data_IF_264631457385
#
_entry.id   IF_264631457385
#
_cell.length_a   1.000
_cell.length_b   1.000
_cell.length_c   1.000
_cell.angle_alpha   90.00
_cell.angle_beta   90.00
_cell.angle_gamma   90.00
#
_symmetry.space_group_name_H-M   'P 1'
#
loop_
_entity.id
_entity.type
_entity.pdbx_description
1 polymer ?
#
# COMPACT_ATOMS: atom_id res chain seq x y z
N UNK A 1 12.19 -35.41 4.22
CA UNK A 1 13.59 -34.20 4.57
C UNK A 1 13.37 -32.44 4.55
N UNK A 2 12.88 -31.76 5.05
CA UNK A 2 12.53 -30.32 4.78
C UNK A 2 13.37 -29.67 4.23
N UNK A 3 13.24 -29.18 2.88
CA UNK A 3 14.32 -28.41 1.98
C UNK A 3 14.49 -26.95 2.66
N UNK A 4 15.44 -27.17 3.20
CA UNK A 4 15.64 -25.77 3.96
C UNK A 4 15.77 -24.80 2.71
N UNK A 5 14.51 -23.76 3.13
CA UNK A 5 14.42 -22.91 2.04
C UNK A 5 15.90 -22.08 1.83
N UNK A 6 15.85 -22.04 1.12
CA UNK A 6 17.27 -20.69 0.21
C UNK A 6 16.73 -19.62 -0.02
N UNK A 7 16.12 -18.40 0.87
CA UNK A 7 15.62 -17.33 0.11
C UNK A 7 16.59 -16.36 -0.74
N UNK A 8 16.57 -16.38 -2.18
CA UNK A 8 17.72 -16.04 -2.72
C UNK A 8 18.31 -15.20 -2.39
N UNK A 9 19.58 -14.40 -2.24
CA UNK A 9 20.28 -13.88 -1.61
C UNK A 9 19.95 -12.00 -2.58
N UNK A 10 19.62 -12.66 -3.82
CA UNK A 10 19.08 -11.10 -4.82
C UNK A 10 17.70 -11.80 -5.38
N UNK A 11 16.64 -10.85 -5.34
CA UNK A 11 15.31 -11.27 -5.74
C UNK A 11 15.28 -10.00 -7.04
N UNK A 12 14.76 -9.97 -8.02
CA UNK A 12 14.36 -8.84 -8.86
C UNK A 12 13.03 -8.31 -8.21
N UNK A 13 12.86 -6.97 -8.38
CA UNK A 13 11.54 -6.16 -7.85
C UNK A 13 10.37 -7.06 -8.75
N UNK A 14 8.93 -6.79 -8.26
CA UNK A 14 7.86 -7.15 -8.93
C UNK A 14 7.76 -6.37 -10.06
N UNK A 15 7.16 -6.73 -11.32
CA UNK A 15 6.82 -5.87 -12.41
C UNK A 15 5.83 -4.59 -12.19
N UNK A 16 5.02 -4.93 -11.25
CA UNK A 16 4.42 -3.56 -10.49
C UNK A 16 5.44 -2.86 -9.98
N UNK A 17 6.36 -3.20 -9.36
CA UNK A 17 7.24 -2.20 -8.41
C UNK A 17 8.07 -1.41 -9.33
N UNK A 18 8.25 -1.80 -10.80
CA UNK A 18 9.02 -1.12 -11.24
C UNK A 18 9.26 0.58 -11.51
N UNK A 19 7.84 0.87 -11.29
CA UNK A 19 7.48 2.00 -11.62
C UNK A 19 7.80 3.48 -10.21
N UNK A 20 8.31 2.66 -8.79
CA UNK A 20 8.33 3.11 -8.07
C UNK A 20 9.72 3.68 -8.18
N UNK A 21 10.73 3.26 -8.01
CA UNK A 21 12.25 3.68 -8.21
C UNK A 21 12.45 4.35 -9.54
N UNK A 22 11.38 4.11 -10.51
CA UNK A 22 11.50 4.94 -11.94
C UNK A 22 11.11 6.63 -11.79
N UNK A 23 10.03 6.56 -11.04
CA UNK A 23 9.25 7.97 -10.34
C UNK A 23 10.05 8.63 -9.24
N UNK A 24 11.13 8.13 -8.54
CA UNK A 24 11.94 8.98 -7.67
C UNK A 24 12.66 10.31 -7.88
N UNK A 25 12.01 11.16 -7.59
CA UNK A 25 12.21 12.27 -7.44
C UNK A 25 12.53 13.31 -6.37
N UNK A 26 13.17 14.59 -6.78
CA UNK A 26 13.00 15.42 -5.47
C UNK A 26 12.41 15.87 -4.49
N UNK A 27 10.95 15.56 -5.24
CA UNK A 27 9.38 16.20 -4.71
C UNK A 27 8.65 14.59 -4.91
N UNK A 28 9.22 13.45 -4.69
CA UNK A 28 8.08 12.29 -4.82
C UNK A 28 8.91 11.05 -5.03
N UNK A 29 8.82 10.53 -3.28
CA UNK A 29 9.45 9.52 -2.64
C UNK A 29 8.23 8.04 -2.96
N UNK A 30 7.19 8.07 -3.37
CA UNK A 30 6.39 6.84 -3.13
C UNK A 30 6.30 6.42 -1.87
N UNK A 31 6.36 6.72 -0.80
CA UNK A 31 6.23 6.41 0.69
C UNK A 31 4.60 6.27 0.74
N UNK A 32 4.14 5.32 1.67
CA UNK A 32 3.17 5.63 2.58
C UNK A 32 3.66 5.07 3.86
N UNK A 33 2.16 5.75 4.87
CA UNK A 33 2.90 4.95 6.03
C UNK A 33 1.49 4.13 6.85
N UNK A 34 1.54 3.23 7.19
CA UNK A 34 0.92 2.61 8.06
C UNK A 34 1.10 2.57 9.91
N UNK A 35 -0.13 2.57 11.00
CA UNK A 35 0.31 2.71 11.75
C UNK A 35 -1.11 2.21 12.98
N UNK A 36 -0.33 1.40 13.95
CA UNK A 36 -1.30 1.03 15.14
C UNK A 36 -1.45 1.64 16.40
N UNK A 37 -2.32 1.92 16.89
CA UNK A 37 -1.99 2.77 17.76
C UNK A 37 -2.67 1.54 19.35
N UNK A 38 -1.90 1.59 20.18
CA UNK A 38 -2.10 0.79 21.38
C UNK A 38 -2.95 1.87 22.35
N UNK A 39 -3.12 0.86 23.52
CA UNK A 39 -3.70 1.54 24.75
C UNK A 39 -3.13 2.38 25.91
N UNK A 40 -1.64 1.75 25.47
CA UNK A 40 -0.23 2.00 26.80
C UNK A 40 0.74 2.56 25.76
N UNK A 41 1.58 3.23 26.69
CA UNK A 41 2.64 3.56 25.69
C UNK A 41 3.93 2.39 25.39
N UNK A 42 4.34 2.83 23.84
CA UNK A 42 4.85 1.53 23.55
C UNK A 42 6.51 1.42 24.10
N UNK A 43 6.77 0.33 24.38
CA UNK A 43 8.06 -0.09 25.50
C UNK A 43 8.99 -0.61 24.16
N UNK A 44 9.95 0.46 24.16
CA UNK A 44 10.89 0.38 22.80
C UNK A 44 11.87 -0.40 22.44
N UNK A 45 11.97 -1.53 23.96
CA UNK A 45 13.06 -2.53 23.56
C UNK A 45 11.99 -3.61 23.49
N UNK A 46 11.24 -3.91 23.84
CA UNK A 46 10.36 -5.11 23.39
C UNK A 46 9.78 -4.75 21.54
N UNK A 47 9.54 -3.69 21.46
CA UNK A 47 9.38 -3.48 20.02
C UNK A 47 10.53 -3.63 18.79
N UNK A 48 11.97 -3.26 19.64
CA UNK A 48 13.43 -3.62 18.84
C UNK A 48 13.59 -5.12 19.05
N UNK A 49 13.43 -6.02 20.01
CA UNK A 49 13.11 -7.35 19.87
C UNK A 49 12.16 -7.88 19.40
N UNK A 50 10.75 -7.53 18.87
CA UNK A 50 9.53 -7.73 18.28
C UNK A 50 9.95 -7.66 16.50
N UNK A 51 10.86 -6.61 16.54
CA UNK A 51 11.45 -6.01 14.94
C UNK A 51 12.54 -7.12 14.44
N UNK A 52 13.46 -7.31 14.77
CA UNK A 52 14.66 -8.19 14.95
C UNK A 52 13.63 -9.34 14.47
N UNK A 53 13.00 -10.11 15.16
CA UNK A 53 12.50 -11.29 15.35
C UNK A 53 11.72 -11.77 13.87
N UNK A 54 10.37 -10.33 13.59
CA UNK A 54 9.79 -10.30 12.72
C UNK A 54 10.60 -10.16 11.49
N UNK A 55 11.61 -9.36 11.62
CA UNK A 55 12.38 -8.96 9.84
C UNK A 55 13.03 -10.20 9.52
N UNK A 56 13.69 -10.92 10.41
CA UNK A 56 13.66 -12.37 10.13
C UNK A 56 12.70 -13.52 9.16
N UNK A 57 11.79 -13.48 9.93
CA UNK A 57 10.05 -14.00 9.51
C UNK A 57 9.74 -13.62 7.91
N UNK A 58 9.77 -12.31 7.94
CA UNK A 58 9.31 -11.98 6.52
C UNK A 58 11.05 -11.36 5.95
N UNK A 59 11.44 -11.81 5.09
CA UNK A 59 13.27 -11.49 4.68
C UNK A 59 13.27 -10.54 3.83
N UNK A 60 11.76 -10.36 2.93
CA UNK A 60 11.70 -9.58 1.46
C UNK A 60 11.78 -8.18 2.60
N UNK A 61 11.68 -7.99 3.65
CA UNK A 61 11.43 -6.48 4.29
C UNK A 61 13.68 -6.45 4.92
N UNK A 62 14.22 -7.24 5.46
CA UNK A 62 15.45 -7.22 5.34
C UNK A 62 16.51 -6.76 3.91
N UNK A 63 15.71 -6.24 3.13
CA UNK A 63 16.46 -6.45 1.71
C UNK A 63 16.95 -4.44 1.68
N UNK A 64 17.84 -4.32 1.07
CA UNK A 64 17.58 -3.19 0.10
C UNK A 64 17.71 -2.90 -1.31
N UNK A 65 17.53 -1.86 -1.87
CA UNK A 65 17.47 -1.61 -3.48
C UNK A 65 18.58 -1.39 -4.30
N UNK A 66 19.13 -2.43 -5.59
CA UNK A 66 19.85 -2.62 -5.93
C UNK A 66 19.42 -1.85 -7.53
N UNK A 67 20.37 -1.29 -7.98
CA UNK A 67 20.41 -1.10 -9.61
C UNK A 67 21.07 -1.78 -10.27
N UNK A 68 20.38 -2.77 -11.13
CA UNK A 68 21.09 -3.38 -12.24
C UNK A 68 21.12 -2.28 -13.97
N UNK A 69 21.89 -2.71 -14.36
CA UNK A 69 22.01 -2.25 -16.01
C UNK A 69 20.64 -1.71 -16.62
N UNK A 70 19.80 -2.60 -16.57
CA UNK A 70 18.26 -3.07 -17.19
C UNK A 70 17.08 -2.77 -16.42
N UNK A 71 17.17 -3.71 -14.81
CA UNK A 71 16.11 -3.67 -13.94
C UNK A 71 16.47 -3.81 -12.24
N UNK A 72 16.35 -2.99 -11.21
CA UNK A 72 15.80 -3.17 -9.85
C UNK A 72 15.87 -4.55 -9.68
N UNK A 73 16.62 -4.72 -8.36
CA UNK A 73 16.51 -5.62 -7.28
C UNK A 73 16.64 -5.59 -6.04
N UNK A 74 15.94 -6.46 -5.28
CA UNK A 74 16.19 -6.50 -3.85
C UNK A 74 17.23 -7.49 -3.49
N UNK A 75 18.67 -6.79 -3.08
CA UNK A 75 19.44 -7.79 -2.35
C UNK A 75 19.59 -7.69 -0.80
N UNK A 76 19.23 -9.35 0.01
CA UNK A 76 19.53 -9.58 1.13
C UNK A 76 20.46 -9.11 1.96
N UNK A 77 20.35 -8.19 3.15
CA UNK A 77 21.44 -7.38 4.09
C UNK A 77 21.24 -8.69 5.22
N UNK A 78 22.73 -8.43 5.59
CA UNK A 78 22.61 -9.15 7.49
C UNK A 78 22.50 -8.37 8.69
N UNK A 79 21.89 -6.85 7.79
CA UNK A 79 21.82 -6.07 9.28
C UNK A 79 20.52 -5.85 9.80
N UNK A 80 20.27 -6.09 11.18
CA UNK A 80 19.34 -5.72 11.70
C UNK A 80 18.35 -4.04 11.72
N UNK A 81 17.39 -4.04 11.51
CA UNK A 81 16.99 -2.98 11.60
C UNK A 81 16.67 -2.11 12.91
N UNK A 82 16.17 -0.47 13.09
CA UNK A 82 15.89 -0.38 14.55
C UNK A 82 14.75 0.56 14.40
N UNK A 83 14.72 0.51 15.57
CA UNK A 83 13.29 1.67 15.80
C UNK A 83 13.88 2.62 16.17
N UNK A 84 13.26 3.87 15.19
CA UNK A 84 13.44 5.33 15.48
C UNK A 84 12.54 6.05 15.94
N UNK A 85 12.34 6.93 16.53
CA UNK A 85 11.82 8.42 17.08
C UNK A 85 10.69 8.47 15.56
N UNK A 86 9.16 8.41 15.80
CA UNK A 86 8.19 9.07 14.71
C UNK A 86 9.02 10.57 14.21
N UNK A 87 8.37 10.28 12.84
CA UNK A 87 8.89 11.62 12.41
C UNK A 87 7.69 11.58 11.30
N UNK A 88 7.14 13.28 11.27
CA UNK A 88 6.07 13.84 9.94
C UNK A 88 6.19 12.88 8.37
N UNK A 89 5.59 11.84 8.11
CA UNK A 89 6.24 11.27 6.83
C UNK A 89 6.74 12.20 5.85
N UNK A 90 8.10 11.62 5.84
CA UNK A 90 9.06 12.78 4.27
C UNK A 90 9.68 11.37 3.72
N UNK A 91 10.18 11.63 2.80
CA UNK A 91 10.95 11.29 1.86
C UNK A 91 12.10 11.13 3.12
N UNK A 92 12.87 9.94 3.35
CA UNK A 92 14.03 9.69 3.75
C UNK A 92 15.11 8.66 2.51
N UNK A 93 16.46 8.79 2.60
CA UNK A 93 17.15 8.40 1.76
C UNK A 93 17.93 7.02 2.68
N UNK A 94 17.69 6.07 2.04
CA UNK A 94 17.88 4.55 2.32
C UNK A 94 19.07 4.35 2.48
N UNK A 95 20.19 4.95 2.20
CA UNK A 95 21.72 5.25 3.22
C UNK A 95 21.56 5.55 4.78
N UNK A 96 20.56 6.38 4.63
CA UNK A 96 20.69 7.18 6.17
C UNK A 96 19.75 6.25 6.92
N UNK A 97 18.88 5.48 6.23
CA UNK A 97 18.28 3.96 7.12
C UNK A 97 19.11 2.58 6.65
N UNK A 98 20.41 2.92 7.05
CA UNK A 98 20.68 1.81 7.19
C UNK A 98 20.91 0.72 5.38
N UNK A 99 20.13 1.06 4.63
CA UNK A 99 20.06 0.99 3.35
C UNK A 99 18.62 0.24 3.40
N UNK A 100 17.35 -0.01 4.62
CA UNK A 100 16.13 -0.22 4.54
C UNK A 100 15.22 0.40 3.61
N UNK A 101 14.28 -0.01 3.18
CA UNK A 101 12.96 0.49 2.16
C UNK A 101 11.82 0.86 3.01
N UNK A 102 12.02 0.41 4.31
CA UNK A 102 11.03 0.88 4.99
C UNK A 102 12.11 1.25 6.82
N UNK A 103 11.12 1.67 7.30
CA UNK A 103 11.14 2.45 8.58
C UNK A 103 10.24 1.97 9.73
N UNK A 104 10.83 1.39 11.05
CA UNK A 104 9.37 1.65 11.98
C UNK A 104 10.13 2.44 12.88
N UNK A 105 9.06 3.25 13.75
CA UNK A 105 9.00 4.73 14.38
C UNK A 105 8.08 4.07 15.56
N UNK A 106 7.84 5.32 16.25
CA UNK A 106 7.09 5.17 17.69
C UNK A 106 7.30 6.59 18.30
N UNK A 107 5.83 6.69 18.58
CA UNK A 107 5.33 8.00 19.25
C UNK A 107 4.21 7.87 20.72
N UNK A 108 4.64 7.61 21.64
CA UNK A 108 3.85 7.24 22.70
C UNK A 108 3.23 5.98 22.32
N UNK A 109 1.80 6.25 22.38
CA UNK A 109 0.75 4.91 22.31
C UNK A 109 0.98 4.16 20.51
N UNK A 110 2.02 5.18 19.72
CA UNK A 110 1.57 4.56 18.63
C UNK A 110 2.81 4.16 17.62
N UNK A 111 3.20 2.98 16.53
CA UNK A 111 3.75 1.88 16.09
C UNK A 111 3.17 2.68 14.47
N UNK A 112 4.21 3.54 13.94
CA UNK A 112 4.31 3.71 12.65
C UNK A 112 5.20 2.85 11.71
N UNK A 113 5.08 2.18 10.35
CA UNK A 113 5.68 2.33 9.56
C UNK A 113 5.55 2.61 8.18
N UNK A 114 6.84 3.10 7.90
CA UNK A 114 6.90 3.77 6.53
C UNK A 114 7.76 2.65 5.91
N UNK A 115 6.64 3.16 4.62
CA UNK A 115 7.31 1.96 3.59
C UNK A 115 7.50 2.65 2.43
N UNK A 116 8.57 2.08 1.47
CA UNK A 116 8.91 2.49 -0.12
C UNK A 116 8.36 1.29 -0.91
N UNK A 117 7.54 2.13 -1.52
CA UNK A 117 6.18 1.16 -2.38
C UNK A 117 6.90 0.06 -2.96
N UNK A 118 8.02 0.29 -3.74
CA UNK A 118 8.39 -0.70 -4.13
C UNK A 118 9.10 -2.25 -3.76
N UNK A 119 8.94 -2.24 -2.14
CA UNK A 119 8.98 -3.17 -1.72
C UNK A 119 7.87 -3.99 -1.21
N UNK A 120 6.75 -3.28 -0.77
CA UNK A 120 5.71 -4.11 -0.82
C UNK A 120 4.32 -3.14 -0.90
N UNK A 121 3.04 -3.76 -1.17
CA UNK A 121 2.26 -3.47 -1.27
C UNK A 121 1.14 -3.14 -0.01
N UNK A 122 0.18 -2.39 0.16
CA UNK A 122 -0.55 -2.58 1.33
C UNK A 122 -0.77 -3.56 1.88
N UNK A 123 -1.64 -4.49 1.59
CA UNK A 123 -1.42 -5.72 2.03
C UNK A 123 -0.18 -6.74 2.81
N UNK A 124 1.10 -6.23 1.80
CA UNK A 124 2.34 -6.79 2.87
C UNK A 124 2.44 -6.09 3.44
N UNK A 125 2.63 -4.82 3.66
CA UNK A 125 2.83 -4.13 4.60
C UNK A 125 2.15 -4.51 6.22
N UNK A 126 0.83 -4.59 5.69
CA UNK A 126 -0.11 -4.59 6.99
C UNK A 126 0.01 -6.22 7.22
N UNK A 127 0.59 -6.93 6.84
CA UNK A 127 0.61 -8.58 6.89
C UNK A 127 2.32 -8.32 8.28
N UNK A 128 3.14 -7.61 7.41
CA UNK A 128 4.22 -7.02 8.72
C UNK A 128 4.55 -6.76 9.72
N UNK A 129 3.23 -5.18 9.24
CA UNK A 129 2.77 -4.16 10.74
C UNK A 129 2.39 -5.05 11.86
N UNK A 130 0.93 -5.84 11.55
CA UNK A 130 -0.01 -6.80 12.46
C UNK A 130 0.72 -7.98 13.14
N UNK A 131 2.34 -8.84 12.01
CA UNK A 131 2.83 -9.65 13.27
C UNK A 131 3.59 -8.97 13.28
N UNK A 132 4.44 -8.00 13.75
CA UNK A 132 5.31 -7.18 14.11
C UNK A 132 4.47 -6.57 15.90
N UNK A 133 3.28 -6.19 15.66
CA UNK A 133 2.48 -5.54 16.87
C UNK A 133 2.23 -7.12 17.73
N UNK A 134 1.67 -8.15 17.06
CA UNK A 134 1.72 -9.55 17.90
C UNK A 134 2.59 -9.48 18.74
N UNK A 135 3.82 -9.87 17.72
CA UNK A 135 5.12 -10.24 18.44
C UNK A 135 5.77 -9.53 19.44
N UNK A 136 5.60 -8.00 19.30
CA UNK A 136 5.04 -7.19 20.63
C UNK A 136 4.45 -6.86 21.55
N UNK A 137 3.53 -7.73 21.43
CA UNK A 137 2.15 -8.00 22.84
C UNK A 137 2.39 -9.24 23.26
N UNK A 138 2.89 -9.93 22.13
CA UNK A 138 3.61 -11.46 22.96
C UNK A 138 4.69 -11.30 24.22
N UNK A 139 5.60 -10.49 23.23
CA UNK A 139 6.75 -10.23 23.92
C UNK A 139 6.90 -9.36 25.08
N UNK A 140 5.78 -8.44 25.54
CA UNK A 140 5.55 -7.52 26.53
C UNK A 140 4.39 -7.79 27.25
N UNK A 141 3.55 -8.71 27.08
CA UNK A 141 2.44 -9.01 27.88
C UNK A 141 2.57 -10.02 28.04
N UNK A 142 3.11 -11.26 27.37
CA UNK A 142 2.87 -12.78 27.64
C UNK A 142 1.38 -13.21 26.77
N UNK A 143 0.98 -12.17 25.89
CA UNK A 143 -0.36 -12.51 25.50
C UNK A 143 0.24 -13.85 24.39
N UNK A 144 -1.13 -15.18 24.09
CA UNK A 144 -1.24 -15.59 22.80
C UNK A 144 -1.75 -14.66 21.77
N UNK A 145 -0.63 -15.33 20.89
CA UNK A 145 -1.51 -14.52 19.78
C UNK A 145 -1.93 -15.80 18.36
N UNK A 146 -3.32 -15.14 18.35
CA UNK A 146 -4.06 -15.92 16.92
C UNK A 146 -3.55 -15.47 15.82
N UNK A 147 -1.71 -16.39 15.29
CA UNK A 147 -1.61 -16.43 14.28
C UNK A 147 -2.56 -17.07 12.65
N UNK A 148 -3.29 -16.15 12.52
CA UNK A 148 -4.13 -16.37 11.55
C UNK A 148 -4.43 -15.40 10.19
N UNK A 149 -4.51 -15.83 9.02
CA UNK A 149 -4.83 -14.29 7.93
C UNK A 149 -3.80 -13.47 7.72
N UNK A 150 -3.48 -12.09 7.99
CA UNK A 150 -2.56 -11.46 7.55
C UNK A 150 -1.48 -11.57 8.96
N UNK A 151 -2.05 -12.44 10.42
CA UNK A 151 -0.51 -12.67 11.32
C UNK A 151 0.46 -13.74 11.40
N UNK A 152 1.19 -13.60 10.58
CA UNK A 152 2.46 -14.41 10.72
C UNK A 152 3.03 -15.18 12.03
N UNK A 153 2.99 -16.63 12.12
CA UNK A 153 3.98 -17.15 13.14
C UNK A 153 5.36 -16.86 12.83
N UNK A 154 5.77 -15.83 14.10
CA UNK A 154 7.46 -15.75 13.93
C UNK A 154 8.40 -16.95 14.32
N UNK A 155 7.38 -17.90 15.19
CA UNK A 155 8.48 -18.93 14.89
C UNK A 155 8.86 -20.07 14.06
N UNK A 156 7.76 -19.40 12.56
CA UNK A 156 8.21 -20.90 11.49
C UNK A 156 9.06 -19.93 10.49
N UNK A 157 9.38 -20.79 9.59
CA UNK A 157 10.48 -20.60 8.54
C UNK A 157 9.34 -20.21 7.46
N UNK A 158 10.15 -18.96 6.45
CA UNK A 158 9.76 -18.48 5.66
C UNK A 158 8.88 -19.62 4.78
N UNK A 159 8.08 -18.88 3.85
CA UNK A 159 7.49 -19.69 2.91
C UNK A 159 8.04 -18.87 1.63
N UNK A 160 8.49 -20.04 0.72
CA UNK A 160 8.34 -19.18 -0.65
C UNK A 160 7.61 -18.79 -1.27
N UNK A 161 6.06 -18.84 -0.92
CA UNK A 161 5.07 -18.78 -1.51
C UNK A 161 4.78 -17.15 -0.68
N UNK A 162 5.84 -16.85 0.30
CA UNK A 162 5.60 -15.59 1.03
C UNK A 162 6.57 -14.36 -0.14
N UNK A 163 7.75 -14.84 -0.37
CA UNK A 163 8.79 -14.12 -0.55
C UNK A 163 8.67 -14.27 -2.67
N UNK A 164 7.73 -14.65 -3.23
CA UNK A 164 7.49 -15.01 -4.72
C UNK A 164 6.87 -14.00 -5.37
N UNK A 165 7.49 -13.36 -6.68
CA UNK A 165 6.78 -12.58 -7.74
C UNK A 165 5.80 -13.03 -8.31
N UNK A 166 4.22 -13.51 -7.52
CA UNK A 166 3.39 -13.54 -7.94
C UNK A 166 2.36 -13.18 -9.38
N UNK A 167 2.88 -12.26 -9.75
CA UNK A 167 2.94 -11.98 -11.15
C UNK A 167 2.95 -12.80 -12.45
N UNK A 168 4.51 -13.96 -12.20
CA UNK A 168 4.99 -14.12 -13.13
C UNK A 168 4.55 -15.78 -12.70
N UNK A 169 3.75 -16.41 -11.44
CA UNK A 169 2.87 -17.40 -11.40
C UNK A 169 1.73 -17.43 -12.01
N UNK A 170 1.16 -16.47 -12.23
CA UNK A 170 0.27 -16.24 -12.63
C UNK A 170 -0.02 -15.73 -14.54
N UNK A 171 0.79 -15.18 -14.74
CA UNK A 171 1.49 -14.62 -16.36
C UNK A 171 0.99 -16.01 -17.20
N UNK A 172 -0.55 -15.62 -17.93
CA UNK A 172 -0.72 -16.73 -18.75
C UNK A 172 0.25 -16.43 -20.32
N UNK A 173 0.89 -15.73 -20.69
CA UNK A 173 1.63 -15.20 -21.47
C UNK A 173 0.60 -14.29 -23.02
N UNK A 174 -0.69 -14.34 -22.40
CA UNK A 174 -1.99 -13.30 -23.03
C UNK A 174 -1.53 -12.31 -23.23
N UNK A 175 -0.97 -11.15 -23.57
CA UNK A 175 -0.95 -9.63 -24.15
C UNK A 175 -2.61 -9.70 -24.03
N UNK A 176 -3.19 -8.69 -23.15
CA UNK A 176 -3.65 -7.77 -22.91
C UNK A 176 -4.00 -7.05 -24.31
N UNK A 177 -4.92 -6.77 -24.42
CA UNK A 177 -5.42 -5.30 -25.87
C UNK A 177 -4.96 -4.19 -24.77
N UNK A 178 -3.94 -3.15 -25.76
CA UNK A 178 -4.06 -1.85 -24.84
C UNK A 178 -5.26 -1.20 -24.93
N UNK A 179 -5.60 -0.78 -24.09
CA UNK A 179 -6.93 -0.19 -23.98
C UNK A 179 -6.39 1.00 -23.78
N UNK A 180 -6.99 1.97 -24.95
CA UNK A 180 -6.37 3.62 -24.95
C UNK A 180 -7.18 4.31 -24.00
N UNK A 181 -6.67 4.56 -23.29
CA UNK A 181 -7.22 5.25 -21.77
C UNK A 181 -7.43 6.76 -22.29
N UNK A 182 -8.21 7.28 -22.18
CA UNK A 182 -8.53 8.91 -22.17
C UNK A 182 -7.79 9.50 -20.91
N UNK A 183 -6.83 10.93 -21.74
CA UNK A 183 -6.53 11.83 -20.94
C UNK A 183 -7.24 12.12 -19.66
N UNK A 184 -7.28 12.05 -18.83
CA UNK A 184 -7.74 12.19 -17.19
C UNK A 184 -8.01 13.99 -16.83
N UNK A 185 -8.53 14.74 -16.38
CA UNK A 185 -8.58 15.98 -15.89
C UNK A 185 -7.30 16.05 -14.81
N UNK A 186 -6.35 16.82 -14.58
CA UNK A 186 -5.58 16.68 -13.50
C UNK A 186 -6.40 18.03 -12.49
N UNK A 187 -5.75 17.78 -11.51
CA UNK A 187 -6.47 18.84 -10.70
C UNK A 187 -4.96 19.43 -9.93
N UNK A 188 -4.80 21.01 -10.27
CA UNK A 188 -4.33 21.72 -10.11
C UNK A 188 -3.85 22.29 -8.43
N UNK A 189 -2.82 22.34 -8.07
CA UNK A 189 -3.04 23.10 -6.96
C UNK A 189 -1.24 23.33 -6.51
N UNK A 190 -0.88 24.03 -5.39
CA UNK A 190 0.39 24.70 -5.16
C UNK A 190 0.98 23.46 -3.88
N UNK A 191 2.01 23.40 -4.39
CA UNK A 191 2.85 22.21 -4.00
C UNK A 191 3.04 22.64 -2.46
N UNK A 192 3.63 22.38 -1.20
CA UNK A 192 4.07 21.99 -0.08
C UNK A 192 5.25 22.37 -0.19
N UNK A 193 5.89 23.32 0.67
CA UNK A 193 7.49 23.45 0.55
C UNK A 193 8.21 22.24 0.81
N UNK A 194 9.89 21.49 0.69
CA UNK A 194 10.30 20.56 1.22
C UNK A 194 9.57 19.34 1.00
N UNK A 195 8.87 18.79 -0.10
CA UNK A 195 7.88 17.55 -0.26
C UNK A 195 7.17 17.16 0.74
N UNK A 196 6.76 18.66 2.05
CA UNK A 196 5.81 18.16 2.84
C UNK A 196 4.65 17.42 2.27
N UNK A 197 4.00 17.02 3.15
CA UNK A 197 2.92 15.88 3.40
C UNK A 197 1.64 16.69 4.13
N UNK A 198 0.51 16.80 3.83
CA UNK A 198 -0.94 17.19 4.58
C UNK A 198 -1.68 15.88 4.64
N UNK A 199 -2.18 15.52 5.69
CA UNK A 199 -3.12 14.43 5.81
C UNK A 199 -4.41 15.10 6.32
N UNK A 200 -4.93 14.27 5.89
CA UNK A 200 -6.72 14.63 5.87
C UNK A 200 -7.33 13.38 6.79
N UNK A 201 -7.55 13.53 8.00
CA UNK A 201 -8.62 12.25 8.39
C UNK A 201 -9.92 12.55 8.75
N UNK A 202 -10.77 11.71 8.30
CA UNK A 202 -12.10 11.37 8.94
C UNK A 202 -12.64 10.40 9.22
N UNK A 203 -13.37 10.39 10.03
CA UNK A 203 -13.66 8.72 10.79
C UNK A 203 -15.29 9.00 10.71
N UNK A 204 -15.61 7.86 10.57
CA UNK A 204 -17.23 7.98 9.91
C UNK A 204 -17.19 6.21 10.42
N UNK A 205 -18.67 6.27 11.23
CA UNK A 205 -19.10 5.01 11.54
C UNK A 205 -19.60 4.16 11.15
N UNK A 206 -19.01 2.99 11.15
CA UNK A 206 -19.02 2.32 10.03
C UNK A 206 -21.01 1.68 9.36
N UNK A 207 -21.68 1.70 10.22
CA UNK A 207 -22.89 1.41 10.70
C UNK A 207 -24.43 2.42 9.62
N UNK A 208 -23.40 3.20 9.96
CA UNK A 208 -24.74 4.05 9.18
C UNK A 208 -23.90 4.76 7.29
N UNK A 209 -22.66 3.87 7.03
CA UNK A 209 -21.84 4.01 5.62
C UNK A 209 -22.33 2.23 5.11
N UNK A 210 -22.44 1.28 5.84
CA UNK A 210 -23.26 0.51 5.43
C UNK A 210 -24.71 0.81 5.14
N UNK A 211 -25.25 1.31 6.27
CA UNK A 211 -27.10 1.81 5.85
C UNK A 211 -27.47 2.45 4.17
N UNK A 212 -26.60 3.59 4.08
CA UNK A 212 -25.71 4.56 2.55
C UNK A 212 -25.73 3.65 1.81
N UNK A 213 -24.94 2.40 1.79
CA UNK A 213 -24.68 1.41 0.70
C UNK A 213 -25.73 0.46 0.15
N UNK A 214 -26.53 -0.15 1.32
CA UNK A 214 -27.66 -0.99 1.55
C UNK A 214 -28.89 0.24 0.40
N UNK A 215 -28.82 1.41 0.81
CA UNK A 215 -29.94 2.60 0.05
C UNK A 215 -29.97 2.55 -0.93
N UNK A 216 -28.47 2.88 -1.55
CA UNK A 216 -28.21 2.97 -3.13
C UNK A 216 -27.73 1.68 -3.58
N UNK A 217 -27.66 0.79 -2.98
CA UNK A 217 -27.80 -0.99 -3.60
C UNK A 217 -25.88 -0.88 -4.10
N UNK A 218 -25.17 -0.27 -3.21
CA UNK A 218 -23.90 -0.58 -3.58
C UNK A 218 -22.53 -0.83 -2.59
N UNK A 219 -21.44 -1.10 -3.13
CA UNK A 219 -20.17 -1.48 -2.28
C UNK A 219 -19.78 -0.38 -1.53
N UNK A 220 -18.70 -0.36 -0.45
CA UNK A 220 -18.04 0.32 0.35
C UNK A 220 -17.48 1.34 -0.71
N UNK A 221 -16.78 0.57 -1.71
CA UNK A 221 -16.04 0.99 -2.56
C UNK A 221 -16.78 2.23 -3.41
N UNK A 222 -17.60 1.58 -4.31
CA UNK A 222 -18.47 2.48 -5.18
C UNK A 222 -19.29 3.24 -4.28
N UNK A 223 -19.31 3.57 -3.23
CA UNK A 223 -19.34 4.74 -2.94
C UNK A 223 -18.78 5.66 -2.62
N UNK A 224 -17.32 5.48 -1.70
CA UNK A 224 -16.38 6.04 -1.59
C UNK A 224 -15.44 6.78 -3.13
N UNK A 225 -15.66 6.08 -4.21
CA UNK A 225 -15.28 6.04 -5.40
C UNK A 225 -16.18 7.18 -5.81
N UNK A 226 -17.84 7.08 -5.95
CA UNK A 226 -19.10 7.82 -6.34
C UNK A 226 -18.43 9.06 -5.87
N UNK A 227 -18.49 9.47 -4.14
CA UNK A 227 -18.23 10.97 -3.57
C UNK A 227 -16.35 11.36 -3.91
N UNK A 228 -15.62 10.51 -4.27
CA UNK A 228 -14.48 11.36 -4.61
C UNK A 228 -14.66 11.89 -6.55
N UNK A 229 -15.33 11.00 -7.31
CA UNK A 229 -15.65 11.33 -8.55
C UNK A 229 -16.60 13.15 -8.23
N UNK A 230 -17.56 13.05 -7.39
CA UNK A 230 -18.47 13.91 -7.00
C UNK A 230 -17.41 15.15 -6.40
N UNK A 231 -16.54 15.06 -6.05
CA UNK A 231 -15.42 15.85 -5.54
C UNK A 231 -14.40 16.43 -6.33
N UNK A 232 -14.19 15.69 -7.16
CA UNK A 232 -13.38 16.35 -8.72
C UNK A 232 -14.45 16.80 -9.66
N UNK A 233 -15.48 16.49 -9.59
CA UNK A 233 -16.32 16.91 -10.43
C UNK A 233 -17.15 18.60 -10.07
N UNK A 234 -16.60 18.72 -8.47
CA UNK A 234 -16.94 20.36 -8.11
C UNK A 234 -15.54 21.20 -8.46
N UNK A 235 -14.22 20.18 -7.59
CA UNK A 235 -13.12 21.08 -8.07
C UNK A 235 -13.23 21.08 -9.88
N UNK A 236 -13.13 20.34 -11.03
CA UNK A 236 -13.56 20.85 -12.19
C UNK A 236 -14.33 22.07 -12.60
N UNK A 237 -15.31 22.16 -11.59
CA UNK A 237 -16.23 22.93 -12.00
C UNK A 237 -15.89 24.49 -11.47
N UNK A 238 -15.09 24.56 -10.56
CA UNK A 238 -14.32 25.97 -10.43
C UNK A 238 -13.18 26.17 -11.14
N UNK A 239 -12.65 25.29 -11.57
CA UNK A 239 -11.40 25.15 -12.20
C UNK A 239 -11.66 26.39 -13.93
N UNK A 240 -10.77 27.29 -14.10
CA UNK A 240 -11.35 27.94 -15.22
C UNK A 240 -10.74 27.76 -16.87
N UNK A 241 -9.62 26.56 -16.22
CA UNK A 241 -8.86 26.37 -17.41
C UNK A 241 -9.27 25.77 -18.79
N UNK A 242 -10.21 25.92 -19.52
CA UNK A 242 -10.81 25.73 -20.62
C UNK A 242 -10.38 24.66 -21.58
N UNK A 243 -8.85 24.53 -21.41
CA UNK A 243 -8.19 23.43 -22.27
C UNK A 243 -8.14 22.20 -21.32
N UNK A 244 -8.94 21.91 -20.28
CA UNK A 244 -8.74 20.55 -19.59
C UNK A 244 -9.66 19.86 -19.92
N UNK A 245 -9.58 18.34 -19.98
CA UNK A 245 -9.86 17.17 -19.85
C UNK A 245 -11.02 17.09 -19.27
N UNK A 246 -12.19 16.95 -19.64
CA UNK A 246 -13.59 16.52 -19.32
C UNK A 246 -13.89 15.47 -19.04
N UNK A 247 -12.77 14.16 -19.05
CA UNK A 247 -12.52 12.75 -18.09
C UNK A 247 -12.00 12.94 -16.86
N UNK A 248 -12.94 12.37 -15.79
CA UNK A 248 -12.54 12.14 -14.37
C UNK A 248 -12.44 11.00 -14.13
N UNK A 249 -11.14 10.84 -13.62
CA UNK A 249 -10.88 9.31 -12.89
C UNK A 249 -10.56 8.82 -11.86
N UNK A 250 -10.92 8.09 -11.18
CA UNK A 250 -10.29 7.53 -9.65
C UNK A 250 -9.48 6.50 -9.69
N UNK A 251 -8.80 5.91 -9.75
CA UNK A 251 -7.97 4.37 -9.64
C UNK A 251 -7.78 4.02 -8.06
N UNK A 252 -8.80 3.39 -8.34
CA UNK A 252 -9.02 2.25 -6.92
C UNK A 252 -7.73 1.14 -7.48
N UNK A 253 -7.19 0.52 -6.40
CA UNK A 253 -6.39 -0.56 -6.15
C UNK A 253 -7.07 -1.78 -5.73
N UNK A 254 -6.98 -3.07 -6.24
CA UNK A 254 -7.06 -4.16 -6.28
C UNK A 254 -6.48 -5.00 -6.17
N UNK A 255 -6.93 -6.27 -4.38
CA UNK A 255 -5.41 -6.78 -4.03
C UNK A 255 -6.06 -7.69 -5.05
N UNK A 256 -5.12 -8.92 -5.75
CA UNK A 256 -5.42 -9.73 -6.38
C UNK A 256 -4.89 -11.40 -5.54
N UNK A 257 -4.53 -11.19 -4.60
CA UNK A 257 -3.97 -12.06 -3.73
C UNK A 257 -5.51 -13.02 -3.57
N UNK A 258 -6.56 -12.73 -2.93
CA UNK A 258 -7.40 -13.60 -3.15
C UNK A 258 -8.15 -14.31 -4.19
N UNK A 259 -8.33 -13.58 -5.47
CA UNK A 259 -8.68 -14.05 -6.80
C UNK A 259 -7.58 -15.12 -7.05
N UNK A 260 -6.28 -15.14 -7.00
CA UNK A 260 -5.10 -16.23 -7.27
C UNK A 260 -4.39 -17.56 -6.20
N UNK A 261 -4.69 -16.90 -4.74
CA UNK A 261 -4.69 -17.51 -4.02
C UNK A 261 -2.75 -17.35 -3.55
N UNK A 262 -2.81 -16.58 -3.80
CA UNK A 262 -1.48 -15.67 -3.29
C UNK A 262 -1.20 -15.56 -1.84
N UNK A 263 -0.03 -15.85 -1.68
CA UNK A 263 0.36 -15.88 -0.05
C UNK A 263 1.47 -14.74 0.05
N UNK A 264 2.11 -14.20 -1.15
CA UNK A 264 2.98 -13.28 -1.17
C UNK A 264 2.85 -12.13 -0.59
N UNK A 265 4.51 -11.81 0.49
CA UNK A 265 4.24 -10.27 1.00
C UNK A 265 4.69 -9.05 0.46
N UNK A 266 4.83 -9.52 -0.95
CA UNK A 266 5.21 -8.21 -2.09
C UNK A 266 4.14 -7.56 -2.48
N UNK A 267 4.70 -6.75 -3.58
CA UNK A 267 3.64 -6.03 -4.45
C UNK A 267 2.87 -7.18 -5.45
N UNK A 268 1.44 -7.69 -5.25
CA UNK A 268 1.11 -8.24 -6.12
C UNK A 268 -0.82 -8.11 -6.01
N UNK A 269 -1.10 -6.53 -6.42
CA UNK A 269 -1.81 -5.62 -6.62
C UNK A 269 -1.95 -5.19 -8.27
N UNK A 270 -3.26 -4.83 -8.64
CA UNK A 270 -3.48 -3.76 -9.30
C UNK A 270 -4.78 -3.06 -9.53
N UNK A 271 -4.95 -2.31 -9.87
CA UNK A 271 -5.82 -1.08 -10.53
C UNK A 271 -6.74 -1.63 -11.51
N UNK A 272 -8.04 -0.70 -11.13
CA UNK A 272 -8.80 -0.56 -11.91
C UNK A 272 -9.16 1.42 -12.15
N UNK A 273 -9.62 2.00 -13.24
CA UNK A 273 -10.14 3.55 -13.57
C UNK A 273 -11.58 3.77 -13.29
N UNK A 274 -11.97 4.12 -12.22
CA UNK A 274 -13.53 4.08 -12.38
C UNK A 274 -13.52 5.88 -12.65
N UNK A 275 -14.30 6.21 -13.78
CA UNK A 275 -14.53 7.24 -14.35
C UNK A 275 -15.54 8.13 -15.02
N UNK A 276 -15.88 8.98 -15.54
CA UNK A 276 -17.13 9.71 -15.84
C UNK A 276 -16.28 10.87 -16.81
N UNK A 277 -17.10 11.46 -17.92
CA UNK A 277 -17.33 12.03 -18.97
C UNK A 277 -18.20 13.16 -18.80
N UNK A 278 -17.62 14.50 -18.20
CA UNK A 278 -18.65 15.51 -17.60
C UNK A 278 -19.00 16.67 -19.20
N UNK A 279 -18.99 16.04 -19.76
CA UNK A 279 -19.32 16.90 -21.37
C UNK A 279 -20.98 16.57 -21.18
N UNK A 280 -21.86 15.65 -20.93
CA UNK A 280 -22.96 15.38 -21.32
C UNK A 280 -23.37 16.23 -19.78
N UNK A 281 -22.67 17.19 -19.14
CA UNK A 281 -23.25 17.57 -18.23
C UNK A 281 -22.82 17.30 -16.64
N UNK A 282 -23.40 18.08 -15.61
CA UNK A 282 -22.94 17.28 -14.00
C UNK A 282 -24.10 16.77 -13.67
N UNK A 283 -23.43 15.53 -12.54
CA UNK A 283 -24.00 14.47 -12.34
C UNK A 283 -24.20 14.68 -10.71
N UNK A 284 -25.48 13.38 -10.10
CA UNK A 284 -25.85 14.03 -8.61
C UNK A 284 -25.29 12.63 -8.12
N UNK A 285 -24.72 13.05 -6.85
CA UNK A 285 -23.71 11.79 -6.22
C UNK A 285 -24.65 10.64 -6.03
N UNK A 286 -26.25 10.02 -6.46
CA UNK A 286 -26.83 8.96 -6.67
C UNK A 286 -26.07 8.32 -8.07
N UNK A 287 -26.33 9.32 -9.33
CA UNK A 287 -26.49 8.97 -10.28
C UNK A 287 -24.83 8.33 -10.90
N UNK A 288 -23.78 9.24 -9.94
CA UNK A 288 -22.66 8.88 -10.02
C UNK A 288 -22.25 7.56 -9.24
N UNK A 289 -22.87 7.33 -8.18
CA UNK A 289 -22.63 6.06 -7.46
C UNK A 289 -23.29 4.79 -8.23
N UNK A 290 -24.38 5.22 -9.30
CA UNK A 290 -24.81 4.01 -10.39
C UNK A 290 -23.41 3.85 -11.36
N UNK A 291 -23.25 5.10 -11.75
CA UNK A 291 -22.64 4.71 -13.03
C UNK A 291 -21.27 3.95 -12.51
N UNK A 292 -20.69 4.32 -11.52
CA UNK A 292 -19.77 3.24 -10.74
C UNK A 292 -20.02 2.18 -10.41
N UNK A 293 -20.60 1.94 -10.08
CA UNK A 293 -21.37 0.30 -10.08
C UNK A 293 -21.59 -0.78 -11.29
N UNK A 294 -21.50 0.40 -12.35
CA UNK A 294 -21.87 -0.14 -13.72
C UNK A 294 -20.36 -0.71 -14.60
N UNK A 295 -19.39 -0.24 -14.10
CA UNK A 295 -18.08 -0.32 -14.72
C UNK A 295 -17.93 -1.06 -13.64
N UNK A 296 -16.72 -2.03 -14.49
CA UNK A 296 -16.02 -3.02 -14.22
C UNK A 296 -15.17 -2.65 -13.18
N UNK A 297 -15.29 -3.55 -12.17
CA UNK A 297 -15.08 -3.48 -10.88
C UNK A 297 -14.09 -5.31 -10.81
N UNK A 298 -13.47 -4.91 -9.46
CA UNK A 298 -12.72 -6.51 -9.51
C UNK A 298 -13.61 -6.56 -8.19
N UNK A 299 -14.93 -7.35 -8.54
CA UNK A 299 -16.02 -8.18 -8.22
C UNK A 299 -15.58 -9.86 -8.08
#
# INVERSE_FOLDING_TARGET
>A
MAQTLQIPARMRIDNAANIYPASLSKHYASLYRMSVTLSEPVDLSCLQRALETVSERIPTFRCELKAGAFWWSLRRMDKTPEVGPSTPLSRFHFSDNGGFLYRVSTDGCRIDLDVFHALADGTGSETFLLTLTGEYLRLRYGLEIPYSGLVLDPSEMPDTREVEDSFKTVFSGRKGALEKNDVAYHVKGKRLPDAGLRDVRVVMPLDRLKTICRNFDCTLTDLLTGMMLNSLQKIYRADSDKRKSSVLKVSVPVNLRPLYGSRSVRNFSSYVNLGMDIRSGFLQLGDIIRLVKMQPSAR
#
